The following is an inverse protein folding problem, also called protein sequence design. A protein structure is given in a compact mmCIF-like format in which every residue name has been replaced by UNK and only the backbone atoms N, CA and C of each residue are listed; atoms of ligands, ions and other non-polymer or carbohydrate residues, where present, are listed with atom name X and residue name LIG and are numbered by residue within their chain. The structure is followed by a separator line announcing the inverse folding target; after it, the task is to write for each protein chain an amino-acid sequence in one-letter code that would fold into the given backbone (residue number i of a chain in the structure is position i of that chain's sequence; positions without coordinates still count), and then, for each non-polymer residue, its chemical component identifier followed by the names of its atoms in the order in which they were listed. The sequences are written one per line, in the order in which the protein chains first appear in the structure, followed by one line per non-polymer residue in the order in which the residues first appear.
data_IF_775174869583
#
_entry.id   IF_775174869583
#
_cell.length_a   1.000
_cell.length_b   1.000
_cell.length_c   1.000
_cell.angle_alpha   90.00
_cell.angle_beta   90.00
_cell.angle_gamma   90.00
#
_symmetry.space_group_name_H-M   'P 1'
#
loop_
_entity.id
_entity.type
_entity.pdbx_description
1 polymer ?
#
# COMPACT_ATOMS: atom_id res chain seq x y z
N UNK A 1 -4.16 7.92 7.95
CA UNK A 1 -4.54 7.08 8.37
C UNK A 1 -6.26 6.49 8.11
N UNK A 2 -6.84 5.67 7.43
CA UNK A 2 -7.93 4.90 7.20
C UNK A 2 -8.66 4.71 8.33
N UNK A 3 -9.80 5.56 8.81
CA UNK A 3 -10.26 4.96 10.20
C UNK A 3 -11.62 4.28 9.97
N UNK A 4 -12.30 4.49 8.48
CA UNK A 4 -13.40 3.36 8.40
C UNK A 4 -13.16 2.14 7.45
N UNK A 5 -13.05 0.99 7.64
CA UNK A 5 -12.84 -0.10 6.06
C UNK A 5 -14.02 -0.41 6.11
N UNK A 6 -15.24 -0.66 6.83
CA UNK A 6 -16.42 -0.45 6.28
C UNK A 6 -17.50 0.18 6.36
N UNK A 7 -18.55 0.87 5.66
CA UNK A 7 -18.25 0.68 4.43
C UNK A 7 -16.91 1.24 4.34
N UNK A 8 -16.66 0.60 3.04
CA UNK A 8 -15.23 1.28 2.47
C UNK A 8 -15.59 2.66 1.52
N UNK A 9 -14.66 3.44 2.06
CA UNK A 9 -14.58 4.93 1.29
C UNK A 9 -14.09 5.59 0.17
N UNK A 10 -14.95 4.34 -0.95
CA UNK A 10 -14.35 4.81 -2.20
C UNK A 10 -14.07 5.88 -2.82
N UNK A 11 -15.36 6.92 -2.81
CA UNK A 11 -14.90 8.30 -2.84
C UNK A 11 -14.35 9.11 -2.45
N UNK A 12 -13.89 9.22 -1.20
CA UNK A 12 -13.49 9.71 -0.75
C UNK A 12 -11.63 9.65 -0.79
N UNK A 13 -11.39 8.10 -1.38
CA UNK A 13 -10.23 7.53 -1.05
C UNK A 13 -9.80 8.04 -2.80
N UNK A 14 -10.61 8.06 -3.76
CA UNK A 14 -10.63 8.76 -5.38
C UNK A 14 -9.70 9.66 -5.34
N UNK A 15 -10.97 10.70 -4.57
CA UNK A 15 -10.65 12.11 -4.61
C UNK A 15 -9.62 12.84 -3.95
N UNK A 16 -8.95 11.91 -2.41
CA UNK A 16 -8.09 12.47 -2.05
C UNK A 16 -6.52 12.09 -2.55
N UNK A 17 -6.65 10.69 -2.95
CA UNK A 17 -5.58 10.05 -3.77
C UNK A 17 -5.04 10.22 -5.36
N UNK A 18 -5.89 10.89 -5.62
CA UNK A 18 -5.86 11.06 -7.07
C UNK A 18 -5.26 12.44 -7.62
N UNK A 19 -4.41 13.22 -6.75
CA UNK A 19 -3.36 14.29 -6.72
C UNK A 19 -2.13 13.56 -6.38
N UNK A 20 -1.50 12.74 -6.35
CA UNK A 20 -0.79 11.92 -5.91
C UNK A 20 0.01 11.42 -7.20
N UNK A 21 1.33 11.11 -7.41
CA UNK A 21 2.67 10.20 -8.27
C UNK A 21 2.47 8.60 -7.61
N UNK A 22 1.87 8.95 -6.94
CA UNK A 22 2.60 7.43 -5.79
C UNK A 22 1.91 6.87 -4.63
N UNK A 23 0.85 6.26 -3.87
CA UNK A 23 0.65 5.84 -2.80
C UNK A 23 1.30 4.69 -2.15
N UNK A 24 1.82 4.71 -0.84
CA UNK A 24 2.50 3.40 -0.06
C UNK A 24 1.24 2.85 0.38
N UNK A 25 0.61 1.81 0.39
CA UNK A 25 -0.01 0.81 1.08
C UNK A 25 0.06 0.20 2.61
N UNK A 26 0.15 0.66 3.57
CA UNK A 26 0.78 -0.42 5.03
C UNK A 26 -0.52 -1.35 4.98
N UNK A 27 -0.06 -2.53 4.90
CA UNK A 27 -0.65 -3.53 5.58
C UNK A 27 -0.45 -4.32 6.93
N UNK A 28 -1.06 -4.26 7.82
CA UNK A 28 -0.48 -5.12 8.97
C UNK A 28 -1.36 -6.34 9.25
N UNK A 29 -1.34 -6.75 8.03
CA UNK A 29 -1.97 -8.19 7.41
C UNK A 29 -1.29 -9.05 6.46
N UNK A 30 -1.69 -9.81 6.02
CA UNK A 30 -1.15 -10.86 4.98
C UNK A 30 -2.28 -11.78 4.31
N UNK A 31 -3.09 -11.33 3.22
CA UNK A 31 -3.84 -12.18 2.37
C UNK A 31 -3.47 -13.13 1.99
N UNK A 32 -3.36 -14.26 2.50
CA UNK A 32 -2.16 -15.74 1.44
C UNK A 32 -3.18 -16.39 0.85
N UNK A 33 -2.33 -16.14 -0.70
CA UNK A 33 -2.67 -16.64 -1.90
C UNK A 33 -3.22 -15.59 -2.57
N UNK A 34 -3.71 -14.25 -2.03
CA UNK A 34 -4.02 -13.34 -2.82
C UNK A 34 -3.31 -13.11 -4.08
N UNK A 35 -3.51 -11.71 -5.16
CA UNK A 35 -2.68 -11.39 -5.78
C UNK A 35 -1.30 -10.64 -5.33
N UNK A 36 -0.14 -11.03 -6.03
CA UNK A 36 0.83 -10.21 -5.62
C UNK A 36 1.14 -10.71 -4.16
N UNK A 37 0.72 -11.62 -3.77
CA UNK A 37 1.39 -11.79 -2.24
C UNK A 37 1.01 -10.74 -1.34
N UNK A 38 -0.36 -9.82 -1.41
CA UNK A 38 -0.32 -8.43 -0.81
C UNK A 38 -0.93 -8.53 0.53
N UNK A 39 -1.48 -7.08 0.84
CA UNK A 39 -1.82 -7.22 2.38
C UNK A 39 -3.56 -6.82 1.63
N UNK A 40 -4.51 -7.04 2.47
CA UNK A 40 -6.32 -6.71 2.00
C UNK A 40 -6.35 -5.01 1.74
N UNK A 41 -5.74 -4.27 2.29
CA UNK A 41 -5.98 -2.83 1.98
C UNK A 41 -5.64 -2.77 0.83
N UNK A 42 -4.57 -3.02 0.25
CA UNK A 42 -3.72 -2.88 -1.17
C UNK A 42 -4.98 -2.91 -1.92
N UNK A 43 -5.58 -4.53 -1.95
CA UNK A 43 -6.18 -4.84 -2.67
C UNK A 43 -7.79 -3.79 -3.14
N UNK A 44 -8.29 -3.08 -1.79
CA UNK A 44 -9.34 -2.63 -1.80
C UNK A 44 -8.98 -1.33 -2.45
N UNK A 45 -7.63 -0.35 -2.12
CA UNK A 45 -7.27 0.41 -2.55
C UNK A 45 -6.96 0.72 -4.11
N UNK A 46 -6.51 -0.46 -4.72
CA UNK A 46 -5.79 -0.51 -6.02
C UNK A 46 -7.35 -0.62 -6.72
N UNK A 47 -8.38 -1.24 -6.15
CA UNK A 47 -9.45 -1.18 -6.44
C UNK A 47 -10.46 -0.28 -6.98
N UNK A 48 -10.54 0.44 -5.90
CA UNK A 48 -11.14 1.60 -5.54
C UNK A 48 -10.48 2.93 -6.06
N UNK A 49 -9.10 2.70 -6.58
CA UNK A 49 -8.59 3.81 -7.83
C UNK A 49 -8.35 3.27 -9.37
N UNK A 50 -8.87 2.14 -9.66
CA UNK A 50 -8.94 1.38 -11.11
C UNK A 50 -9.18 2.21 -11.44
N UNK A 51 -10.83 3.22 -11.95
CA UNK A 51 -11.08 4.15 -12.79
C UNK A 51 -10.64 5.50 -12.77
N UNK A 52 -9.07 5.69 -12.31
CA UNK A 52 -8.43 6.78 -12.74
C UNK A 52 -7.53 6.99 -13.42
N UNK A 53 -8.24 7.80 -14.47
CA UNK A 53 -7.10 7.75 -16.05
C UNK A 53 -6.15 7.87 -15.28
N UNK A 54 -5.72 8.76 -14.40
CA UNK A 54 -4.11 9.06 -14.12
C UNK A 54 -3.90 8.59 -12.31
N UNK A 55 -4.26 7.11 -12.77
CA UNK A 55 -3.70 6.29 -11.29
C UNK A 55 -2.74 6.67 -10.62
N UNK A 56 -1.98 6.68 -9.02
CA UNK A 56 -1.18 6.90 -8.50
C UNK A 56 -0.22 5.54 -8.94
N UNK A 57 1.03 5.52 -9.24
CA UNK A 57 1.72 4.02 -8.46
C UNK A 57 1.79 3.50 -7.53
N UNK A 58 1.11 2.19 -7.02
CA UNK A 58 0.49 2.04 -5.76
C UNK A 58 1.61 0.70 -5.53
N UNK A 59 1.90 0.46 -4.63
CA UNK A 59 3.21 -0.18 -3.86
C UNK A 59 2.27 -1.03 -2.05
N UNK A 60 2.98 -1.78 -1.71
CA UNK A 60 2.08 -2.30 -0.48
C UNK A 60 3.50 -2.47 0.26
N UNK A 61 3.11 -2.56 1.97
CA UNK A 61 4.04 -2.86 2.72
C UNK A 61 3.36 -3.55 3.62
N UNK A 62 3.91 -4.81 3.79
CA UNK A 62 3.38 -5.45 4.36
C UNK A 62 4.65 -5.57 5.96
N UNK A 63 3.92 -5.26 7.11
CA UNK A 63 4.63 -4.92 8.48
C UNK A 63 3.90 -5.09 9.64
N UNK A 64 4.91 -5.12 10.53
CA UNK A 64 3.98 -5.53 12.26
C UNK A 64 3.20 -6.78 12.42
N UNK A 65 3.41 -7.55 11.52
CA UNK A 65 3.16 -8.45 11.77
C UNK A 65 3.22 -9.18 12.66
N UNK A 66 2.09 -10.16 13.72
CA UNK A 66 2.31 -11.03 14.84
C UNK A 66 2.28 -9.84 16.25
N UNK A 67 2.10 -8.18 15.63
CA UNK A 67 2.25 -7.39 16.99
C UNK A 67 3.40 -7.04 16.78
N UNK A 68 4.29 -7.01 15.75
CA UNK A 68 5.82 -6.59 16.26
C UNK A 68 5.44 -4.94 16.14
N UNK A 69 6.74 -3.84 16.75
CA UNK A 69 6.74 -3.21 16.33
C UNK A 69 7.36 -2.76 15.18
N UNK A 70 6.71 -1.41 15.07
CA UNK A 70 7.29 -0.55 13.63
C UNK A 70 7.63 0.49 14.11
N UNK A 71 9.38 0.64 13.80
CA UNK A 71 10.30 1.47 13.78
C UNK A 71 10.21 2.65 13.65
N UNK A 72 10.74 4.03 14.03
CA UNK A 72 10.88 5.10 12.62
C UNK A 72 11.76 4.64 11.40
N UNK A 73 12.73 4.07 11.49
CA UNK A 73 13.51 3.63 10.50
C UNK A 73 12.66 2.97 9.57
N UNK A 74 11.64 2.24 9.81
CA UNK A 74 10.84 1.34 9.36
C UNK A 74 9.44 2.15 8.50
N UNK A 75 9.26 3.09 9.23
CA UNK A 75 8.68 4.34 8.67
C UNK A 75 9.35 5.02 7.43
N UNK A 76 11.04 5.36 7.66
CA UNK A 76 11.56 6.32 6.78
C UNK A 76 11.76 5.32 5.36
N UNK A 77 11.85 3.85 5.78
CA UNK A 77 12.13 2.82 4.33
C UNK A 77 10.74 2.85 3.93
N UNK A 78 9.49 2.60 4.42
CA UNK A 78 8.13 2.54 4.14
C UNK A 78 8.01 3.89 3.09
N UNK A 79 8.77 5.43 3.27
CA UNK A 79 8.30 6.11 2.59
C UNK A 79 9.48 6.54 1.47
N UNK A 80 10.36 5.57 1.23
CA UNK A 80 11.40 5.59 0.20
C UNK A 80 10.79 4.78 -0.99
N UNK A 81 10.45 4.01 -0.21
CA UNK A 81 9.89 2.50 -1.05
C UNK A 81 8.85 3.27 -2.11
N UNK A 82 7.82 4.03 -1.49
CA UNK A 82 6.45 4.78 -2.29
C UNK A 82 6.99 5.85 -2.78
N UNK A 83 7.79 6.49 -2.63
CA UNK A 83 8.73 7.41 -3.24
C UNK A 83 9.38 7.06 -4.70
N UNK A 84 10.32 5.92 -4.76
CA UNK A 84 10.73 5.18 -6.06
C UNK A 84 9.93 4.37 -7.17
N UNK A 85 8.44 4.22 -6.66
CA UNK A 85 7.66 4.14 -7.20
C UNK A 85 6.94 5.11 -8.31
N UNK A 86 7.57 6.17 -8.03
CA UNK A 86 6.83 7.44 -8.80
C UNK A 86 7.72 7.45 -10.23
N UNK A 87 8.69 6.69 -10.83
CA UNK A 87 9.75 6.90 -11.91
C UNK A 87 10.07 5.33 -12.20
N UNK A 88 9.45 4.06 -11.43
CA UNK A 88 9.61 3.33 -12.14
C UNK A 88 8.49 2.86 -12.79
N UNK A 89 8.56 2.56 -14.30
CA UNK A 89 7.52 2.03 -15.17
C UNK A 89 7.88 0.18 -15.41
N UNK A 90 8.61 -0.50 -14.33
CA UNK A 90 8.35 -1.93 -14.19
C UNK A 90 8.05 -2.07 -12.69
N UNK A 91 6.84 -3.21 -13.03
CA UNK A 91 5.68 -3.12 -11.93
C UNK A 91 6.43 -4.59 -11.13
N UNK A 92 7.77 -4.90 -11.07
CA UNK A 92 8.46 -6.15 -10.93
C UNK A 92 8.49 -6.59 -9.34
N UNK A 93 7.91 -5.23 -8.37
CA UNK A 93 8.53 -5.40 -6.78
C UNK A 93 6.64 -4.56 -5.91
N UNK A 94 6.01 -4.96 -6.20
CA UNK A 94 4.40 -4.50 -5.51
C UNK A 94 4.63 -4.40 -3.99
N UNK A 95 5.07 -5.45 -3.93
CA UNK A 95 5.21 -5.91 -2.02
C UNK A 95 6.54 -6.08 -1.49
N UNK A 96 6.51 -5.17 -0.56
CA UNK A 96 8.02 -4.87 0.35
C UNK A 96 7.72 -5.61 1.80
N UNK A 97 8.31 -6.12 2.29
CA UNK A 97 8.14 -6.93 4.03
C UNK A 97 8.90 -6.04 4.57
N UNK A 98 8.59 -5.45 5.60
CA UNK A 98 9.30 -5.15 6.47
C UNK A 98 9.16 -5.57 7.76
N UNK A 99 10.55 -5.84 8.77
CA UNK A 99 10.40 -6.33 9.96
C UNK A 99 9.59 -7.84 10.15
N UNK A 100 10.02 -7.87 9.18
CA UNK A 100 9.04 -9.91 9.56
C UNK A 100 10.59 -10.47 9.74
N UNK A 101 10.52 -11.47 10.12
CA UNK A 101 11.36 -12.90 9.87
C UNK A 101 11.78 -13.72 8.95
N UNK A 102 13.07 -13.76 8.25
CA UNK A 102 13.71 -14.97 7.33
C UNK A 102 13.07 -16.16 7.90
#
# INVERSE_FOLDING_TARGET
SLRWFRPFPTIELRESLKRFKAVGVVDRDFAHGSPDDSGILMHEVRSALYPLKNRPAITNIITGLGGRDVSIDDCIRMYEIAQKSKSDDKLDNFVTWIGVRE
#
